data_IF_624326791926
#
_entry.id   IF_624326791926
#
_cell.length_a   1.000
_cell.length_b   1.000
_cell.length_c   1.000
_cell.angle_alpha   90.00
_cell.angle_beta   90.00
_cell.angle_gamma   90.00
#
_symmetry.space_group_name_H-M   'P 1'
#
loop_
_entity.id
_entity.type
_entity.pdbx_description
1 polymer ?
#
# COMPACT_ATOMS: atom_id res chain seq x y z
N UNK A 1 21.92 -31.41 -11.57
CA UNK A 1 20.46 -30.86 -11.49
C UNK A 1 20.15 -30.82 -10.01
N UNK A 2 20.12 -29.20 -9.52
CA UNK A 2 19.21 -29.24 -8.70
C UNK A 2 17.88 -29.10 -8.33
N UNK A 3 17.19 -29.83 -7.64
CA UNK A 3 15.66 -29.89 -7.39
C UNK A 3 15.74 -29.03 -6.22
N UNK A 4 15.05 -27.45 -6.15
CA UNK A 4 14.81 -26.85 -5.09
C UNK A 4 13.82 -27.26 -4.50
N UNK A 5 13.73 -27.27 -3.11
CA UNK A 5 12.75 -27.79 -2.16
C UNK A 5 12.19 -25.85 -1.77
N UNK A 6 11.18 -26.15 -2.60
CA UNK A 6 10.33 -25.05 -2.39
C UNK A 6 8.58 -25.11 -1.20
N UNK A 7 8.71 -26.12 -0.73
CA UNK A 7 7.64 -27.07 0.33
C UNK A 7 8.01 -26.84 1.57
N UNK A 8 8.63 -26.01 2.64
CA UNK A 8 8.72 -25.65 3.86
C UNK A 8 8.76 -24.93 4.55
N UNK A 9 7.67 -23.81 3.81
CA UNK A 9 7.55 -22.78 4.69
C UNK A 9 6.02 -22.14 4.78
N UNK A 10 5.41 -22.77 4.16
CA UNK A 10 3.49 -22.76 4.05
C UNK A 10 2.75 -23.18 4.98
N UNK A 11 3.04 -24.26 6.07
CA UNK A 11 2.39 -24.94 7.17
C UNK A 11 2.07 -24.09 8.37
N UNK A 12 0.83 -23.60 8.30
CA UNK A 12 0.38 -23.12 9.72
C UNK A 12 -0.50 -23.85 10.12
N UNK A 13 -0.55 -24.73 11.36
CA UNK A 13 -1.74 -25.65 11.93
C UNK A 13 -2.71 -25.17 11.81
N UNK A 14 -3.89 -25.60 11.22
CA UNK A 14 -5.00 -24.91 11.08
C UNK A 14 -6.12 -24.69 12.04
N UNK A 15 -5.29 -24.69 13.17
CA UNK A 15 -5.96 -24.90 14.89
C UNK A 15 -5.18 -23.31 15.38
N UNK A 16 -4.21 -22.62 14.84
CA UNK A 16 -3.49 -21.63 15.55
C UNK A 16 -4.72 -20.47 15.05
N UNK A 17 -5.29 -19.69 15.82
CA UNK A 17 -6.18 -18.48 15.53
C UNK A 17 -5.36 -17.51 15.35
N UNK A 18 -5.06 -16.29 14.22
CA UNK A 18 -3.91 -15.46 14.11
C UNK A 18 -3.61 -14.40 15.46
N UNK A 19 -2.48 -14.22 15.04
CA UNK A 19 -2.22 -13.27 16.11
C UNK A 19 -3.50 -12.07 16.26
N UNK A 20 -3.67 -11.41 17.37
CA UNK A 20 -5.01 -10.87 17.49
C UNK A 20 -4.47 -9.15 17.04
N UNK A 21 -3.09 -8.72 16.72
CA UNK A 21 -2.49 -7.27 15.78
C UNK A 21 -2.40 -7.89 14.48
N UNK A 22 -3.12 -6.53 14.08
CA UNK A 22 -3.13 -6.21 12.75
C UNK A 22 -1.41 -6.40 12.08
N UNK A 23 -0.74 -5.46 12.77
CA UNK A 23 0.48 -5.26 12.49
C UNK A 23 1.52 -6.72 12.37
N UNK A 24 0.88 -7.18 13.38
CA UNK A 24 2.01 -8.76 13.20
C UNK A 24 1.58 -9.76 12.10
N UNK A 25 -0.03 -9.75 11.45
CA UNK A 25 -0.56 -10.47 10.71
C UNK A 25 0.06 -10.01 9.16
N UNK A 26 0.27 -8.78 9.07
CA UNK A 26 0.67 -8.09 7.80
C UNK A 26 1.94 -8.30 7.85
N UNK A 27 3.22 -8.37 9.19
CA UNK A 27 4.59 -8.82 8.66
C UNK A 27 4.53 -9.97 8.61
N UNK A 28 3.92 -11.04 8.92
CA UNK A 28 4.10 -12.72 8.92
C UNK A 28 3.51 -12.83 7.35
N UNK A 29 2.30 -12.30 6.76
CA UNK A 29 1.70 -12.20 5.27
C UNK A 29 2.69 -11.77 4.53
N UNK A 30 3.79 -11.07 4.74
CA UNK A 30 4.77 -10.27 3.80
C UNK A 30 5.91 -11.18 3.97
N UNK A 31 6.33 -11.99 4.78
CA UNK A 31 7.64 -12.77 4.98
C UNK A 31 6.99 -14.19 4.40
N UNK A 32 5.87 -14.45 4.72
CA UNK A 32 4.72 -15.90 3.98
C UNK A 32 5.08 -15.98 2.40
N UNK A 33 4.73 -14.51 1.77
CA UNK A 33 4.65 -14.33 0.47
C UNK A 33 5.97 -14.09 0.05
N UNK A 34 7.42 -14.39 0.91
CA UNK A 34 8.59 -14.11 0.73
C UNK A 34 8.49 -12.62 -0.11
N UNK A 35 8.23 -11.12 0.43
CA UNK A 35 8.34 -10.15 -0.08
C UNK A 35 9.91 -9.44 0.31
N UNK A 36 10.24 -9.11 -0.90
CA UNK A 36 11.19 -8.14 -0.10
C UNK A 36 11.28 -7.21 0.41
N UNK A 37 12.74 -6.74 1.33
CA UNK A 37 12.94 -5.71 1.91
C UNK A 37 12.84 -4.28 1.24
N UNK A 38 12.46 -3.49 2.34
CA UNK A 38 11.99 -2.41 1.41
C UNK A 38 12.61 -1.73 0.72
N UNK A 39 13.71 -1.11 1.61
CA UNK A 39 15.48 -0.68 0.94
C UNK A 39 15.71 -1.61 -0.56
N UNK A 40 15.17 -2.52 -0.94
CA UNK A 40 15.59 -3.43 -1.97
C UNK A 40 14.73 -3.02 -2.86
N UNK A 41 13.07 -2.78 -2.60
CA UNK A 41 12.54 -2.59 -3.94
C UNK A 41 12.66 -1.11 -4.07
N UNK A 42 12.44 -0.12 -3.06
CA UNK A 42 13.10 1.31 -3.52
C UNK A 42 14.10 1.16 -4.04
N UNK A 43 15.48 0.48 -4.37
CA UNK A 43 16.72 0.28 -5.20
C UNK A 43 16.35 0.12 -6.55
N UNK A 44 15.30 -1.30 -6.54
CA UNK A 44 14.72 -1.70 -7.97
C UNK A 44 14.18 -0.54 -8.71
N UNK A 45 12.92 0.21 -8.01
CA UNK A 45 12.67 1.27 -8.56
C UNK A 45 13.26 2.49 -8.68
N UNK A 46 14.29 2.22 -8.18
CA UNK A 46 15.49 3.79 -8.79
C UNK A 46 15.36 5.12 -7.95
N UNK A 47 14.67 4.05 -6.32
CA UNK A 47 14.41 5.39 -5.54
C UNK A 47 15.56 5.58 -4.53
N UNK A 48 15.85 6.45 -3.87
CA UNK A 48 16.92 6.67 -2.63
C UNK A 48 16.08 5.43 -1.70
N UNK A 49 16.54 4.96 -1.36
CA UNK A 49 16.17 4.04 0.40
C UNK A 49 15.99 4.95 1.34
N UNK A 50 15.44 4.82 2.65
CA UNK A 50 15.45 5.25 4.10
C UNK A 50 16.80 5.11 4.16
N UNK A 51 17.18 5.99 4.41
CA UNK A 51 18.82 5.81 5.91
C UNK A 51 18.31 4.84 6.64
N UNK A 52 19.37 3.66 7.24
CA UNK A 52 19.38 3.55 8.29
C UNK A 52 18.92 4.66 9.81
N UNK A 53 19.48 5.45 9.46
CA UNK A 53 19.49 6.56 10.42
C UNK A 53 17.72 7.54 10.79
N UNK A 54 16.87 7.13 9.50
CA UNK A 54 15.80 7.25 9.09
C UNK A 54 14.83 6.27 9.91
N UNK A 55 15.21 5.07 9.34
CA UNK A 55 14.39 4.07 9.95
C UNK A 55 14.53 3.85 11.48
N UNK A 56 15.34 3.98 11.97
CA UNK A 56 15.43 3.87 13.44
C UNK A 56 15.02 5.33 14.49
N UNK A 57 14.57 5.72 13.88
CA UNK A 57 14.49 6.96 14.28
C UNK A 57 11.88 6.46 15.01
N UNK A 58 12.65 7.52 16.35
CA UNK A 58 11.26 6.60 17.02
C UNK A 58 11.14 5.93 17.88
N UNK A 59 10.25 5.14 18.88
CA UNK A 59 9.84 4.10 19.03
C UNK A 59 9.90 2.44 18.57
N UNK A 60 8.88 2.53 17.57
CA UNK A 60 9.27 1.97 16.65
C UNK A 60 10.62 1.43 15.45
N UNK A 61 11.24 2.34 15.60
CA UNK A 61 12.69 2.78 15.19
C UNK A 61 13.69 2.09 16.02
N UNK A 62 13.34 2.11 17.00
CA UNK A 62 14.17 1.46 18.63
C UNK A 62 14.18 0.46 18.33
N UNK A 63 12.87 -0.57 17.88
CA UNK A 63 12.63 -1.59 18.35
C UNK A 63 13.15 -2.49 16.85
N UNK A 64 13.34 -1.94 15.54
CA UNK A 64 13.39 -2.13 14.28
C UNK A 64 15.23 -2.36 14.19
N UNK A 65 15.72 -1.37 14.51
CA UNK A 65 17.27 -1.88 14.76
C UNK A 65 17.42 -2.95 15.73
N UNK A 66 17.05 -3.06 16.94
CA UNK A 66 17.34 -3.87 17.47
C UNK A 66 17.17 -5.73 17.01
N UNK A 67 16.20 -5.49 16.31
CA UNK A 67 16.30 -6.66 15.22
C UNK A 67 16.92 -6.33 14.02
N UNK A 68 17.74 -5.51 13.47
CA UNK A 68 18.10 -5.12 12.22
C UNK A 68 17.47 -5.29 10.74
N UNK A 69 16.18 -4.38 11.22
CA UNK A 69 15.20 -3.87 10.58
C UNK A 69 15.39 -2.40 9.90
N UNK A 70 16.16 -1.97 10.47
CA UNK A 70 16.68 -0.72 10.20
C UNK A 70 17.55 -0.83 8.43
N UNK A 71 18.10 -1.88 8.45
CA UNK A 71 18.94 -2.12 7.28
C UNK A 71 18.11 -2.94 6.18
N UNK A 72 17.65 -3.80 6.45
CA UNK A 72 16.75 -4.86 5.55
C UNK A 72 15.27 -4.78 6.64
N UNK A 73 14.72 -3.68 6.12
CA UNK A 73 12.64 -3.66 6.92
C UNK A 73 11.77 -4.68 6.20
N UNK A 74 11.57 -5.07 6.49
CA UNK A 74 9.72 -6.11 5.79
C UNK A 74 9.27 -4.71 5.20
N UNK A 75 8.85 -4.89 3.75
CA UNK A 75 8.51 -3.92 2.83
C UNK A 75 6.77 -3.32 3.56
N UNK A 76 6.00 -3.84 4.13
CA UNK A 76 4.84 -3.23 4.68
C UNK A 76 5.49 -2.27 5.57
N UNK A 77 6.24 -2.47 6.63
CA UNK A 77 6.77 -1.52 7.98
C UNK A 77 7.64 -0.23 7.07
N UNK A 78 8.52 -0.70 6.51
CA UNK A 78 9.24 -0.08 5.44
C UNK A 78 8.20 1.39 4.26
N UNK A 79 7.12 0.59 4.32
CA UNK A 79 6.05 1.92 3.49
C UNK A 79 5.45 2.84 4.80
N UNK A 80 5.25 2.11 6.21
CA UNK A 80 4.58 2.77 6.59
C UNK A 80 5.83 4.02 7.45
N UNK A 81 6.72 3.55 7.24
CA UNK A 81 7.87 4.62 7.80
C UNK A 81 8.40 5.64 6.96
N UNK A 82 8.18 5.01 5.33
CA UNK A 82 8.80 6.63 4.60
C UNK A 82 7.23 6.97 4.04
N UNK A 83 5.66 6.48 4.87
CA UNK A 83 5.07 7.78 4.88
C UNK A 83 5.32 8.63 5.78
N UNK A 84 5.36 8.14 7.12
CA UNK A 84 6.16 8.82 8.22
C UNK A 84 7.12 10.18 7.90
N UNK A 85 8.05 9.64 6.99
CA UNK A 85 9.03 11.11 7.12
C UNK A 85 9.21 11.59 6.09
N UNK A 86 8.83 11.23 4.42
CA UNK A 86 8.56 11.82 3.65
C UNK A 86 6.87 12.38 3.18
N UNK A 87 6.18 11.97 3.95
CA UNK A 87 4.83 12.39 4.01
C UNK A 87 3.96 12.68 5.33
N UNK A 88 5.10 12.94 6.65
CA UNK A 88 4.61 13.85 7.71
C UNK A 88 3.63 12.38 8.22
N UNK A 89 3.17 10.85 7.67
CA UNK A 89 2.06 10.03 7.35
C UNK A 89 1.14 10.54 7.47
N UNK A 90 0.53 11.63 6.55
CA UNK A 90 -0.70 11.97 5.80
C UNK A 90 -0.80 11.61 4.35
N UNK A 91 0.43 11.09 3.75
CA UNK A 91 0.42 10.19 2.46
C UNK A 91 1.62 9.20 2.80
N UNK A 92 1.39 8.37 1.34
CA UNK A 92 2.45 7.59 1.13
C UNK A 92 3.36 8.12 0.43
N UNK A 93 4.49 7.60 0.92
CA UNK A 93 5.79 8.05 0.24
C UNK A 93 6.47 7.22 -1.31
N UNK A 94 7.29 7.10 -1.60
CA UNK A 94 7.78 7.19 -2.92
C UNK A 94 7.30 5.55 -3.38
N UNK A 95 7.86 4.59 -2.50
CA UNK A 95 7.92 3.03 -2.98
C UNK A 95 6.15 2.84 -2.36
N UNK A 96 5.58 3.37 -1.64
CA UNK A 96 4.62 3.10 -1.22
C UNK A 96 3.23 3.35 -2.23
N UNK A 97 3.75 4.93 -2.90
CA UNK A 97 2.58 5.46 -3.86
C UNK A 97 2.49 4.66 -4.96
N UNK A 98 4.55 4.16 -5.14
CA UNK A 98 4.34 3.72 -7.10
C UNK A 98 3.17 2.39 -7.38
N UNK A 99 3.72 1.70 -5.67
CA UNK A 99 3.10 0.23 -5.87
C UNK A 99 1.32 0.24 -6.45
N UNK A 100 0.81 1.60 -5.09
CA UNK A 100 -0.44 1.82 -4.91
C UNK A 100 -1.09 2.67 -6.51
N UNK A 101 -0.35 3.65 -7.42
CA UNK A 101 -0.23 4.09 -8.42
C UNK A 101 -0.47 3.04 -9.87
N UNK A 102 0.59 2.24 -9.80
CA UNK A 102 0.96 1.53 -10.60
C UNK A 102 0.04 0.06 -11.03
N UNK A 103 -0.59 -0.52 -9.91
CA UNK A 103 -2.03 -0.85 -9.79
C UNK A 103 -3.00 -0.69 -9.95
N UNK A 104 -3.56 0.89 -10.04
CA UNK A 104 -4.48 1.54 -10.40
C UNK A 104 -4.43 1.87 -12.20
N UNK A 105 -2.63 2.23 -12.77
CA UNK A 105 -2.89 2.54 -14.27
C UNK A 105 -3.13 1.08 -14.65
N UNK A 106 -2.63 -0.01 -14.31
CA UNK A 106 -2.46 -1.07 -14.65
C UNK A 106 -4.07 -2.15 -14.79
N UNK A 107 -5.05 -1.87 -14.02
CA UNK A 107 -6.20 -2.21 -13.65
C UNK A 107 -7.09 -1.53 -14.70
N UNK A 108 -7.10 -0.22 -15.01
CA UNK A 108 -7.57 0.76 -15.66
C UNK A 108 -6.95 0.46 -17.39
N UNK A 109 -5.97 0.54 -17.51
CA UNK A 109 -4.88 0.17 -18.63
C UNK A 109 -5.49 -1.01 -19.21
N UNK A 110 -5.45 -2.08 -18.22
CA UNK A 110 -5.59 -3.67 -18.43
C UNK A 110 -7.12 -4.23 -18.92
N UNK A 111 -7.69 -3.50 -18.49
CA UNK A 111 -9.03 -3.73 -18.58
C UNK A 111 -9.87 -3.08 -20.00
N UNK A 112 -10.32 -3.94 -20.84
CA UNK A 112 -10.75 -3.52 -21.94
C UNK A 112 -12.60 -2.64 -22.08
N UNK A 113 -13.02 -2.81 -20.83
CA UNK A 113 -14.34 -2.58 -20.43
C UNK A 113 -13.88 -0.96 -19.62
N UNK A 114 -12.71 -0.82 -19.26
CA UNK A 114 -12.48 0.43 -18.80
C UNK A 114 -12.86 1.96 -19.29
N UNK A 115 -13.56 3.13 -18.78
CA UNK A 115 -13.66 3.95 -19.24
C UNK A 115 -12.43 4.68 -20.18
N UNK A 116 -11.33 4.52 -19.82
CA UNK A 116 -9.99 4.87 -20.83
C UNK A 116 -9.98 4.31 -22.10
N UNK A 117 -10.58 2.96 -22.09
CA UNK A 117 -10.81 2.09 -23.32
C UNK A 117 -11.65 2.19 -24.18
N UNK A 118 -12.78 2.71 -23.54
CA UNK A 118 -14.44 2.71 -24.37
C UNK A 118 -15.15 4.28 -24.28
N UNK A 119 -14.65 4.86 -23.86
CA UNK A 119 -15.12 6.62 -24.05
C UNK A 119 -14.04 7.62 -23.19
N UNK A 120 -12.44 8.19 -23.97
CA UNK A 120 -11.96 8.75 -23.03
C UNK A 120 -11.90 9.95 -23.06
N UNK A 121 -13.17 10.49 -23.68
CA UNK A 121 -13.60 11.86 -23.56
C UNK A 121 -15.21 11.83 -22.83
N UNK A 122 -15.25 10.48 -22.44
CA UNK A 122 -16.52 10.34 -20.99
C UNK A 122 -16.44 11.64 -20.23
N UNK A 123 -17.31 12.45 -19.46
CA UNK A 123 -17.39 12.74 -18.42
C UNK A 123 -18.57 12.58 -17.70
N UNK A 124 -18.55 13.04 -16.23
CA UNK A 124 -20.19 12.68 -15.43
C UNK A 124 -20.87 13.73 -15.94
N UNK A 125 -22.10 13.02 -16.34
CA UNK A 125 -23.44 13.39 -16.80
C UNK A 125 -24.48 14.22 -15.65
N UNK A 126 -23.65 13.60 -14.12
CA UNK A 126 -24.56 13.61 -12.98
C UNK A 126 -24.60 15.48 -12.86
N UNK A 127 -25.64 15.98 -12.37
CA UNK A 127 -25.84 17.05 -11.73
C UNK A 127 -24.20 17.44 -10.89
N UNK A 128 -23.53 18.61 -11.12
CA UNK A 128 -22.51 19.03 -10.17
C UNK A 128 -22.89 20.51 -9.70
N UNK A 129 -22.24 20.84 -8.56
CA UNK A 129 -22.43 22.06 -8.17
C UNK A 129 -21.56 23.11 -9.44
N UNK A 130 -20.74 22.68 -9.84
CA UNK A 130 -19.70 22.98 -10.77
C UNK A 130 -20.14 22.61 -11.99
N UNK A 131 -20.83 23.87 -13.18
CA UNK A 131 -20.59 22.67 -14.52
C UNK A 131 -18.89 22.33 -14.91
N UNK A 132 -19.27 21.07 -15.28
CA UNK A 132 -17.68 20.25 -15.61
C UNK A 132 -16.83 19.89 -14.80
N UNK A 133 -17.12 20.18 -13.93
CA UNK A 133 -16.28 19.19 -12.59
C UNK A 133 -17.27 18.68 -12.02
N UNK A 134 -17.18 16.96 -11.31
CA UNK A 134 -17.67 16.22 -10.56
C UNK A 134 -17.20 15.79 -9.28
N UNK A 135 -17.28 16.03 -8.23
CA UNK A 135 -16.43 15.73 -7.43
C UNK A 135 -17.73 14.65 -6.00
N UNK A 136 -16.74 14.03 -5.40
CA UNK A 136 -17.35 13.36 -4.53
C UNK A 136 -18.68 13.83 -3.35
N UNK A 137 -18.88 15.05 -3.06
CA UNK A 137 -19.35 15.84 -2.67
C UNK A 137 -20.84 16.18 -3.45
N UNK A 138 -20.68 16.11 -5.11
CA UNK A 138 -21.79 16.16 -5.61
C UNK A 138 -22.63 14.74 -5.83
N UNK A 139 -21.74 13.71 -5.79
CA UNK A 139 -22.06 12.27 -5.60
C UNK A 139 -22.77 12.51 -4.17
N UNK A 140 -22.76 12.44 -3.41
CA UNK A 140 -23.06 12.58 -1.94
C UNK A 140 -24.35 13.16 -1.65
N UNK A 141 -24.72 14.65 -2.79
CA UNK A 141 -25.75 14.77 -2.91
C UNK A 141 -26.70 14.67 -3.86
N UNK A 142 -25.72 13.93 -4.78
CA UNK A 142 -27.44 13.55 -5.63
C UNK A 142 -27.96 12.18 -5.19
N UNK A 143 -26.97 11.10 -4.56
CA UNK A 143 -28.00 10.08 -3.69
C UNK A 143 -28.74 10.37 -1.99
N UNK A 144 -28.65 11.77 -1.62
CA UNK A 144 -29.84 11.78 -0.89
C UNK A 144 -28.98 12.24 -0.04
N UNK A 145 -28.09 11.07 0.37
CA UNK A 145 -27.23 10.84 1.87
C UNK A 145 -25.96 12.00 1.75
N UNK A 146 -26.36 13.45 2.28
CA UNK A 146 -25.05 14.14 3.21
C UNK A 146 -24.61 13.80 3.79
N UNK A 147 -25.25 12.51 5.06
CA UNK A 147 -24.79 11.97 6.61
C UNK A 147 -24.83 10.68 6.14
N UNK A 148 -23.63 10.04 5.82
CA UNK A 148 -23.06 9.20 5.49
C UNK A 148 -22.85 7.69 6.88
N UNK A 149 -22.73 8.68 7.59
CA UNK A 149 -22.41 8.07 9.71
C UNK A 149 -23.75 8.41 10.41
N UNK A 150 -25.02 8.72 9.91
CA UNK A 150 -25.99 8.76 11.11
C UNK A 150 -25.51 9.77 11.87
N UNK A 151 -26.38 10.18 12.91
CA UNK A 151 -26.41 10.72 14.25
C UNK A 151 -26.33 10.03 14.97
#
# INVERSE_FOLDING_TARGET
>A
MLRIRMWGFFYRPANVPPPNSLAVRNLLRGRNLGLPAGQDVARCMGFRPLSKEDISTGQDGNVAAQFGFDVKSPLWYYILKEAQIQGNGVRLGDVGSRILAEVFVGLIEGDRNSFLSRCSQWTPILPSEKPGTFTMTDLLRFVGNANPIGD
#
